data_IF_802467256069
#
_entry.id   IF_802467256069
#
_cell.length_a   1.000
_cell.length_b   1.000
_cell.length_c   1.000
_cell.angle_alpha   90.00
_cell.angle_beta   90.00
_cell.angle_gamma   90.00
#
_symmetry.space_group_name_H-M   'P 1'
#
loop_
_entity.id
_entity.type
_entity.pdbx_description
1 polymer ?
#
# COMPACT_ATOMS: atom_id res chain seq x y z
N UNK A 1 -0.09 38.15 -2.85
CA UNK A 1 -0.66 36.82 -2.00
C UNK A 1 -1.83 36.85 -2.98
N UNK A 2 -1.80 35.78 -4.09
CA UNK A 2 -2.56 35.42 -5.44
C UNK A 2 -3.43 34.30 -4.36
N UNK A 3 -4.19 34.31 -3.48
CA UNK A 3 -5.84 33.59 -3.50
C UNK A 3 -6.00 32.92 -4.63
N UNK A 4 -6.08 31.71 -4.99
CA UNK A 4 -5.91 31.17 -6.29
C UNK A 4 -7.51 31.06 -6.09
N UNK A 5 -8.36 31.14 -7.04
CA UNK A 5 -10.05 30.75 -6.74
C UNK A 5 -9.89 28.70 -6.20
N UNK A 6 -8.90 28.12 -6.80
CA UNK A 6 -8.56 26.83 -6.31
C UNK A 6 -8.74 26.81 -5.18
N UNK A 7 -8.15 27.32 -4.32
CA UNK A 7 -8.18 27.45 -2.63
C UNK A 7 -9.44 27.15 -1.87
N UNK A 8 -10.08 28.59 -2.06
CA UNK A 8 -11.55 28.85 -2.16
C UNK A 8 -12.51 27.85 -2.42
N UNK A 9 -12.76 27.44 -3.82
CA UNK A 9 -13.13 25.52 -3.94
C UNK A 9 -12.82 24.76 -3.19
N UNK A 10 -11.54 24.74 -2.36
CA UNK A 10 -11.39 23.58 -1.92
C UNK A 10 -11.95 23.65 -0.58
N UNK A 11 -11.73 25.16 0.46
CA UNK A 11 -12.13 25.24 1.64
C UNK A 11 -14.01 25.09 1.25
N UNK A 12 -14.88 25.70 0.37
CA UNK A 12 -16.07 25.14 0.36
C UNK A 12 -16.59 23.84 0.16
N UNK A 13 -15.69 23.07 -0.68
CA UNK A 13 -16.12 21.42 -0.91
C UNK A 13 -15.39 20.54 0.52
N UNK A 14 -15.11 21.38 1.46
CA UNK A 14 -14.36 20.38 2.67
C UNK A 14 -13.09 19.73 2.76
N UNK A 15 -12.35 20.42 1.64
CA UNK A 15 -11.17 19.46 1.07
C UNK A 15 -10.12 20.74 1.71
N UNK A 16 -8.90 20.02 1.81
CA UNK A 16 -7.74 20.38 2.81
C UNK A 16 -6.58 20.06 1.61
N UNK A 17 -5.99 21.50 1.04
CA UNK A 17 -4.60 21.27 0.67
C UNK A 17 -4.01 20.22 0.79
N UNK A 18 -3.53 19.27 2.26
CA UNK A 18 -2.74 18.70 2.99
C UNK A 18 -3.43 17.37 2.80
N UNK A 19 -4.71 16.86 3.14
CA UNK A 19 -5.42 16.03 2.53
C UNK A 19 -5.30 15.57 1.13
N UNK A 20 -5.24 16.26 0.42
CA UNK A 20 -5.36 16.09 -1.11
C UNK A 20 -3.30 15.47 -1.41
N UNK A 21 -2.75 16.09 -0.75
CA UNK A 21 -1.26 15.79 -0.66
C UNK A 21 -0.90 14.32 -0.39
N UNK A 22 -2.22 13.86 0.82
CA UNK A 22 -1.66 13.07 1.68
C UNK A 22 -2.22 11.78 0.63
N UNK A 23 -3.50 12.18 0.07
CA UNK A 23 -4.24 10.99 -0.71
C UNK A 23 -3.55 11.02 -1.91
N UNK A 24 -2.47 12.02 -2.74
CA UNK A 24 -1.44 11.81 -3.98
C UNK A 24 -1.14 11.01 -3.30
N UNK A 25 -0.36 11.21 -2.16
CA UNK A 25 1.19 10.36 -1.61
C UNK A 25 0.78 9.01 -1.89
N UNK A 26 -0.69 8.44 -1.01
CA UNK A 26 -0.63 7.42 -1.32
C UNK A 26 -0.90 6.29 -2.50
N UNK A 27 -1.43 7.03 -3.51
CA UNK A 27 -1.51 6.79 -4.87
C UNK A 27 -0.54 6.94 -5.71
N UNK A 28 0.50 7.32 -5.14
CA UNK A 28 1.94 7.28 -5.84
C UNK A 28 2.33 6.17 -5.34
N UNK A 29 2.18 5.85 -4.35
CA UNK A 29 3.14 5.07 -3.24
C UNK A 29 2.57 3.19 -3.84
N UNK A 30 0.74 3.39 -3.77
CA UNK A 30 0.31 2.46 -4.59
C UNK A 30 0.83 2.01 -5.66
N UNK A 31 1.12 3.24 -6.53
CA UNK A 31 1.53 2.80 -8.24
C UNK A 31 2.96 2.50 -8.12
N UNK A 32 3.62 3.07 -7.24
CA UNK A 32 5.08 2.21 -7.19
C UNK A 32 5.22 0.90 -6.87
N UNK A 33 3.98 0.72 -5.80
CA UNK A 33 3.75 -1.07 -5.64
C UNK A 33 2.80 -1.79 -6.49
N UNK A 34 2.04 -1.13 -7.46
CA UNK A 34 1.55 -2.07 -8.72
C UNK A 34 2.93 -1.92 -9.67
N UNK A 35 4.08 -1.39 -9.99
CA UNK A 35 5.20 -2.04 -10.72
C UNK A 35 5.71 -2.77 -10.54
N UNK A 36 6.13 -2.45 -9.06
CA UNK A 36 6.93 -3.60 -8.31
C UNK A 36 6.26 -5.27 -7.52
N UNK A 37 5.49 -5.26 -7.35
CA UNK A 37 4.41 -6.27 -7.91
C UNK A 37 4.35 -6.82 -9.07
N UNK A 38 3.87 -6.25 -9.89
CA UNK A 38 3.39 -6.64 -11.18
C UNK A 38 4.92 -7.13 -11.91
N UNK A 39 5.75 -6.42 -11.87
CA UNK A 39 7.20 -7.22 -11.98
C UNK A 39 7.46 -8.24 -11.37
N UNK A 40 7.22 -8.41 -10.59
CA UNK A 40 7.42 -10.12 -9.44
C UNK A 40 6.17 -10.69 -9.97
N UNK A 41 5.16 -10.23 -10.38
CA UNK A 41 4.57 -11.39 -10.67
C UNK A 41 4.46 -12.29 -12.38
N UNK A 42 5.27 -10.89 -12.93
CA UNK A 42 5.86 -11.24 -14.50
C UNK A 42 6.86 -12.00 -14.08
N UNK A 43 8.07 -11.94 -13.10
CA UNK A 43 9.50 -12.42 -12.74
C UNK A 43 8.69 -14.46 -12.03
N UNK A 44 7.79 -14.60 -11.74
CA UNK A 44 6.80 -15.74 -11.05
C UNK A 44 7.24 -16.45 -12.21
N UNK A 45 6.25 -15.88 -13.16
CA UNK A 45 5.49 -16.46 -14.54
C UNK A 45 6.79 -17.44 -15.43
N UNK A 46 7.89 -16.44 -15.29
CA UNK A 46 9.03 -16.62 -16.20
C UNK A 46 9.93 -17.95 -15.32
N UNK A 47 9.81 -17.63 -13.90
CA UNK A 47 10.63 -18.60 -13.63
C UNK A 47 10.06 -20.33 -13.36
N UNK A 48 8.61 -20.62 -13.37
CA UNK A 48 7.67 -21.23 -14.09
C UNK A 48 8.41 -22.03 -15.30
N UNK A 49 8.54 -21.13 -15.99
CA UNK A 49 9.05 -21.80 -17.96
C UNK A 49 10.64 -21.90 -17.85
N UNK A 50 11.46 -21.04 -17.39
CA UNK A 50 12.42 -20.92 -17.31
C UNK A 50 13.43 -21.03 -15.86
N UNK A 51 12.84 -22.68 -15.19
CA UNK A 51 13.18 -22.46 -13.67
C UNK A 51 15.17 -22.63 -13.78
N UNK A 52 15.60 -23.44 -14.46
CA UNK A 52 17.23 -23.65 -14.49
C UNK A 52 17.77 -21.86 -14.68
N UNK A 53 17.17 -21.06 -15.09
CA UNK A 53 18.01 -19.66 -15.21
C UNK A 53 17.16 -18.51 -13.61
N UNK A 54 16.23 -18.78 -13.09
CA UNK A 54 16.33 -18.07 -11.94
C UNK A 54 16.56 -18.60 -10.57
N UNK A 55 17.30 -17.58 -9.85
CA UNK A 55 17.75 -18.19 -8.49
C UNK A 55 17.08 -17.82 -7.45
N UNK A 56 15.33 -17.58 -7.63
CA UNK A 56 14.70 -17.41 -7.03
C UNK A 56 12.82 -18.57 -7.90
N UNK A 57 12.90 -19.74 -6.75
CA UNK A 57 11.74 -20.81 -7.35
C UNK A 57 9.92 -20.01 -6.91
N UNK A 58 9.48 -20.12 -7.96
CA UNK A 58 8.07 -19.74 -8.21
C UNK A 58 6.99 -19.46 -7.23
N UNK A 59 7.45 -20.54 -6.06
CA UNK A 59 7.14 -20.74 -4.44
C UNK A 59 6.75 -19.48 -3.78
N UNK A 60 8.21 -18.71 -4.16
CA UNK A 60 8.69 -17.77 -3.25
C UNK A 60 8.36 -16.19 -4.08
N UNK A 61 8.27 -16.68 -5.32
CA UNK A 61 7.74 -15.43 -6.00
C UNK A 61 6.45 -15.27 -6.29
N UNK A 62 5.52 -15.68 -6.32
CA UNK A 62 4.19 -15.78 -6.54
C UNK A 62 3.96 -15.17 -4.91
N UNK A 63 4.14 -15.88 -3.73
CA UNK A 63 3.58 -14.99 -2.69
C UNK A 63 3.84 -13.21 -2.57
N UNK A 64 5.20 -13.25 -2.46
CA UNK A 64 6.30 -12.01 -2.89
C UNK A 64 5.04 -10.89 -3.89
N UNK A 65 5.14 -11.48 -4.60
CA UNK A 65 4.38 -10.49 -5.75
C UNK A 65 2.79 -10.58 -5.15
N UNK A 66 1.67 -11.66 -4.75
CA UNK A 66 0.75 -11.70 -3.82
C UNK A 66 0.57 -10.61 -3.04
N UNK A 67 1.69 -10.20 -2.17
CA UNK A 67 1.75 -9.51 -1.30
C UNK A 67 1.90 -8.21 -1.41
N UNK A 68 2.62 -7.89 -2.25
CA UNK A 68 2.89 -6.58 -2.75
C UNK A 68 2.23 -6.10 -3.49
N UNK A 69 0.91 -6.74 -4.43
CA UNK A 69 0.12 -6.38 -5.26
C UNK A 69 -1.16 -5.91 -4.33
N UNK A 70 -1.62 -6.65 -3.20
CA UNK A 70 -2.68 -6.68 -2.63
C UNK A 70 -2.49 -6.14 -1.29
N UNK A 71 -1.69 -5.56 -1.03
CA UNK A 71 -1.34 -4.61 0.24
C UNK A 71 -0.50 -3.53 0.22
N UNK A 72 0.46 -3.67 -0.57
CA UNK A 72 1.02 -2.94 -1.31
C UNK A 72 0.28 -1.79 -2.33
N UNK A 73 0.06 -2.09 -3.43
CA UNK A 73 -0.84 -1.51 -4.30
C UNK A 73 -2.25 -1.32 -3.78
N UNK A 74 -2.95 -2.26 -4.02
CA UNK A 74 -4.55 -2.45 -3.81
C UNK A 74 -5.18 -1.81 -2.31
N UNK A 75 -4.41 -2.04 -0.88
CA UNK A 75 -4.89 -1.62 0.44
C UNK A 75 -4.59 -0.08 0.50
N UNK A 76 -3.40 0.17 -0.61
CA UNK A 76 -2.50 1.72 0.01
C UNK A 76 -3.06 2.37 -1.23
N UNK A 77 -3.39 1.96 -2.17
CA UNK A 77 -4.52 2.87 -3.01
C UNK A 77 -6.02 3.23 -2.82
N UNK A 78 -6.48 2.12 -1.73
CA UNK A 78 -7.69 2.14 -1.91
C UNK A 78 -7.57 3.70 -0.27
N UNK A 79 -7.26 3.21 0.18
CA UNK A 79 -6.85 4.26 1.62
C UNK A 79 -6.47 5.51 1.06
N UNK A 80 -5.84 5.60 -0.02
CA UNK A 80 -5.59 7.53 -0.42
C UNK A 80 -6.89 7.78 -1.13
N UNK A 81 -7.75 6.44 -2.05
CA UNK A 81 -9.04 7.32 -2.42
C UNK A 81 -9.87 7.64 -1.41
N UNK A 82 -9.97 6.79 -0.21
CA UNK A 82 -10.66 7.28 0.96
C UNK A 82 -10.42 8.47 1.48
N UNK A 83 -9.30 8.79 1.59
CA UNK A 83 -9.03 9.94 2.08
C UNK A 83 -9.00 11.18 1.21
N UNK A 84 -9.30 11.08 -0.28
CA UNK A 84 -9.64 12.15 -0.70
C UNK A 84 -10.81 11.86 -0.86
N UNK A 85 -11.51 11.03 -1.06
CA UNK A 85 -13.35 11.32 -1.05
C UNK A 85 -13.95 11.43 0.01
N UNK A 86 -13.60 10.91 1.13
CA UNK A 86 -14.48 11.62 2.63
C UNK A 86 -14.57 12.52 2.89
N UNK A 87 -13.80 13.37 2.98
CA UNK A 87 -14.09 14.97 3.72
C UNK A 87 -14.89 15.68 2.17
N UNK A 88 -14.79 15.27 1.02
CA UNK A 88 -15.60 16.02 0.07
C UNK A 88 -16.84 15.43 0.23
N UNK A 89 -17.36 14.57 0.47
CA UNK A 89 -18.60 13.53 0.73
C UNK A 89 -19.40 13.95 1.97
N UNK A 90 -18.40 14.51 3.09
CA UNK A 90 -18.70 14.63 4.35
C UNK A 90 -18.88 16.25 4.75
N UNK A 91 -17.76 17.01 3.91
CA UNK A 91 -18.08 18.34 4.40
C UNK A 91 -16.96 18.31 5.28
N UNK A 92 -16.59 17.22 5.82
CA UNK A 92 -15.60 17.81 7.45
C UNK A 92 -14.89 16.86 6.61
N UNK A 93 -13.14 17.85 7.26
CA UNK A 93 -11.86 17.59 7.51
C UNK A 93 -11.57 16.61 8.23
N UNK A 94 -10.69 15.63 7.94
CA UNK A 94 -9.59 14.70 8.20
C UNK A 94 -9.40 15.01 9.45
N UNK A 95 -9.80 13.66 10.53
CA UNK A 95 -9.61 14.29 12.21
C UNK A 95 -8.02 14.21 12.43
N UNK A 96 -7.47 13.78 11.70
CA UNK A 96 -5.57 13.91 11.68
C UNK A 96 -4.88 13.35 10.42
N UNK A 97 -3.95 14.44 10.13
CA UNK A 97 -3.53 13.90 8.80
C UNK A 97 -2.06 12.94 9.30
N UNK A 98 -1.89 13.46 9.92
CA UNK A 98 -0.29 12.31 11.14
C UNK A 98 -1.12 10.99 10.85
N UNK A 99 -1.97 10.52 11.40
CA UNK A 99 -2.20 9.18 11.66
C UNK A 99 -2.15 8.58 10.20
N UNK A 100 -2.42 9.52 9.06
CA UNK A 100 -2.72 8.92 7.96
C UNK A 100 -1.19 8.82 7.05
N UNK A 101 -0.07 9.50 7.54
CA UNK A 101 1.10 9.23 7.03
C UNK A 101 1.71 8.20 7.87
N UNK A 102 1.24 8.05 9.08
CA UNK A 102 2.03 7.29 9.92
C UNK A 102 1.45 5.79 9.15
N UNK A 103 -0.07 5.36 9.02
CA UNK A 103 -0.51 4.13 8.21
C UNK A 103 0.23 4.02 6.96
N UNK A 104 0.55 5.00 5.89
CA UNK A 104 1.36 4.73 5.05
C UNK A 104 2.91 4.67 4.99
N UNK A 105 3.50 4.83 5.82
CA UNK A 105 4.69 4.60 6.15
C UNK A 105 4.87 3.40 7.08
N UNK A 106 4.07 2.52 7.80
CA UNK A 106 3.62 1.53 8.44
C UNK A 106 3.53 0.41 7.65
N UNK A 107 2.43 0.68 6.76
CA UNK A 107 1.99 -0.27 5.77
C UNK A 107 3.09 -0.53 4.41
N UNK A 108 3.93 0.25 4.03
CA UNK A 108 4.96 0.33 2.96
C UNK A 108 6.07 -0.01 3.86
N UNK A 109 6.76 -0.18 5.10
CA UNK A 109 7.64 -0.72 5.51
C UNK A 109 7.50 -2.12 5.66
N UNK A 110 6.30 -2.44 6.46
CA UNK A 110 5.50 -3.86 6.60
C UNK A 110 5.46 -4.99 5.52
N UNK A 111 5.04 -4.14 4.38
CA UNK A 111 5.11 -5.01 3.09
C UNK A 111 6.36 -5.37 2.46
N UNK A 112 7.25 -4.37 2.99
CA UNK A 112 8.93 -4.07 2.14
C UNK A 112 9.24 -5.18 3.23
N UNK A 113 9.12 -5.49 4.31
CA UNK A 113 9.85 -6.21 5.78
C UNK A 113 9.48 -7.85 5.23
N UNK A 114 7.59 -7.82 4.90
CA UNK A 114 6.99 -9.15 4.22
C UNK A 114 7.73 -9.44 2.98
N UNK A 115 7.81 -8.65 1.86
CA UNK A 115 8.28 -8.95 0.35
C UNK A 115 10.32 -9.87 1.14
N UNK A 116 11.07 -9.45 1.58
CA UNK A 116 12.55 -9.34 2.01
C UNK A 116 11.90 -10.96 2.73
N UNK A 117 11.22 -10.75 3.73
CA UNK A 117 10.77 -12.33 4.68
C UNK A 117 10.79 -13.32 4.03
N UNK A 118 9.67 -13.38 3.01
CA UNK A 118 9.55 -14.11 1.73
C UNK A 118 10.40 -14.88 0.80
N UNK A 119 10.92 -13.56 0.43
CA UNK A 119 12.47 -13.78 -0.65
C UNK A 119 13.48 -14.73 -0.19
N UNK A 120 14.04 -14.79 1.56
CA UNK A 120 14.78 -15.41 2.76
C UNK A 120 13.81 -16.96 2.59
N UNK A 121 12.84 -17.04 2.66
CA UNK A 121 11.98 -18.08 2.37
C UNK A 121 11.58 -18.73 4.00
N UNK A 122 11.03 -17.41 4.91
CA UNK A 122 10.74 -17.45 6.10
C UNK A 122 9.27 -17.77 5.65
N UNK A 123 8.46 -17.80 4.78
CA UNK A 123 7.10 -17.58 4.66
C UNK A 123 6.44 -18.90 5.29
N UNK A 124 5.05 -19.36 5.12
CA UNK A 124 4.15 -20.07 5.96
C UNK A 124 3.33 -20.99 4.74
N UNK A 125 3.77 -20.63 3.69
CA UNK A 125 3.12 -21.54 2.41
C UNK A 125 1.68 -21.45 2.01
N UNK A 126 1.03 -20.24 3.39
CA UNK A 126 -0.95 -20.02 3.01
C UNK A 126 -1.29 -19.02 2.37
N UNK A 127 -1.72 -19.00 1.41
CA UNK A 127 -2.05 -18.39 0.30
C UNK A 127 -3.46 -17.36 0.78
N UNK A 128 -3.41 -16.47 0.98
CA UNK A 128 -2.98 -15.37 -0.54
C UNK A 128 -1.36 -14.78 0.14
N UNK A 129 -1.15 -14.35 1.28
CA UNK A 129 -0.13 -13.66 1.60
C UNK A 129 1.45 -14.55 1.54
N UNK A 130 1.28 -15.76 2.23
CA UNK A 130 2.47 -16.61 3.15
C UNK A 130 3.12 -15.86 3.98
N UNK A 131 2.59 -15.09 5.19
CA UNK A 131 3.60 -14.17 5.76
C UNK A 131 3.55 -15.20 7.39
N UNK A 132 4.73 -14.80 8.26
CA UNK A 132 5.04 -15.62 9.46
C UNK A 132 3.81 -14.84 10.02
N UNK A 133 3.62 -14.54 11.23
CA UNK A 133 2.76 -14.45 12.62
C UNK A 133 2.82 -13.21 12.89
N UNK A 134 4.94 -12.98 12.79
CA UNK A 134 5.19 -12.10 13.50
C UNK A 134 5.50 -10.73 12.48
N UNK A 135 5.18 -11.02 11.45
CA UNK A 135 4.94 -9.99 10.29
C UNK A 135 3.25 -9.87 10.11
N UNK A 136 2.81 -10.77 10.27
CA UNK A 136 0.58 -10.70 9.80
C UNK A 136 -0.13 -9.82 10.83
N UNK A 137 1.12 -10.08 12.65
CA UNK A 137 -0.07 -9.53 13.59
C UNK A 137 0.48 -7.48 13.55
N UNK A 138 1.43 -7.37 12.73
CA UNK A 138 2.10 -6.28 12.89
C UNK A 138 0.90 -5.31 12.05
N UNK A 139 0.72 -6.24 10.81
CA UNK A 139 0.25 -5.94 9.60
C UNK A 139 -0.99 -5.35 9.91
N UNK A 140 -1.86 -6.57 10.81
CA UNK A 140 -3.42 -6.34 10.88
C UNK A 140 -3.46 -5.13 11.59
N UNK A 141 -2.64 -4.58 12.81
CA UNK A 141 -2.51 -3.48 13.71
C UNK A 141 -2.67 -2.38 12.95
N UNK A 142 -1.72 -2.37 11.75
CA UNK A 142 -1.55 -1.25 10.80
C UNK A 142 -2.85 -0.85 10.06
N UNK A 143 -3.75 -1.69 9.36
CA UNK A 143 -4.71 -1.99 8.98
C UNK A 143 -5.70 -1.27 9.97
N UNK A 144 -5.96 -1.69 11.53
CA UNK A 144 -7.02 -1.31 12.12
C UNK A 144 -6.20 0.26 13.04
N UNK A 145 -5.04 0.75 12.11
CA UNK A 145 -5.02 2.10 13.26
C UNK A 145 -5.78 3.07 12.94
N UNK A 146 -6.10 3.53 11.45
CA UNK A 146 -7.50 4.49 11.26
C UNK A 146 -8.92 4.09 12.01
N UNK A 147 -8.72 2.86 13.01
CA UNK A 147 -10.39 2.84 13.56
C UNK A 147 -9.88 3.53 15.32
N UNK A 148 -8.85 3.66 15.32
CA UNK A 148 -8.54 4.48 16.79
C UNK A 148 -8.64 5.89 16.56
#
# INVERSE_FOLDING_TARGET
MTDTKTGENRALLGGGAEEDRIAAAHLLVGAAFLVLGGALAVLSLFSLRFADLTPITYGRLEPMANLTLMMGFGVISLAGGIYYVLPRLTGARLWRTDLAKLGLAALSALVLAGLLALGFGLGTGRQPLGLPWWLDLPLTFALALPLV
#
